data_IF_327714910954
#
_entry.id   IF_327714910954
#
_cell.length_a   1.000
_cell.length_b   1.000
_cell.length_c   1.000
_cell.angle_alpha   90.00
_cell.angle_beta   90.00
_cell.angle_gamma   90.00
#
_symmetry.space_group_name_H-M   'P 1'
#
loop_
_entity.id
_entity.type
_entity.pdbx_description
1 polymer ?
#
# COMPACT_ATOMS: atom_id res chain seq x y z
N UNK A 1 4.39 15.20 16.40
CA UNK A 1 3.87 15.16 14.57
C UNK A 1 3.54 16.58 13.88
N UNK A 2 3.51 16.43 12.99
CA UNK A 2 3.23 17.43 11.51
C UNK A 2 1.52 17.55 12.01
N UNK A 3 1.29 19.02 12.01
CA UNK A 3 -0.41 19.25 11.47
C UNK A 3 -0.95 18.33 10.56
N UNK A 4 -0.51 18.46 9.17
CA UNK A 4 -0.86 17.56 8.13
C UNK A 4 -0.96 15.64 8.47
N UNK A 5 0.30 15.14 8.96
CA UNK A 5 -0.15 14.04 9.75
C UNK A 5 -1.03 13.73 10.40
N UNK A 6 -1.17 14.60 11.58
CA UNK A 6 -2.23 14.73 12.35
C UNK A 6 -3.65 14.58 12.11
N UNK A 7 -3.91 15.25 10.68
CA UNK A 7 -5.24 15.38 10.39
C UNK A 7 -5.51 14.01 9.55
N UNK A 8 -4.64 13.52 8.65
CA UNK A 8 -4.50 12.42 8.07
C UNK A 8 -4.76 10.97 9.02
N UNK A 9 -3.93 11.20 10.33
CA UNK A 9 -4.44 10.22 11.28
C UNK A 9 -6.10 10.34 12.13
N UNK A 10 -6.67 11.28 12.09
CA UNK A 10 -7.53 11.63 12.00
C UNK A 10 -8.63 11.10 11.75
N UNK A 11 -8.31 11.15 10.06
CA UNK A 11 -8.72 10.89 9.20
C UNK A 11 -8.79 9.57 8.77
N UNK A 12 -8.09 8.82 8.76
CA UNK A 12 -7.74 7.25 8.62
C UNK A 12 -8.40 7.10 9.94
N UNK A 13 -8.71 6.83 11.04
CA UNK A 13 -9.23 6.38 12.29
C UNK A 13 -10.61 6.80 12.37
N UNK A 14 -11.36 8.03 11.53
CA UNK A 14 -12.62 7.86 11.60
C UNK A 14 -12.75 7.26 10.28
N UNK A 15 -12.19 6.72 9.18
CA UNK A 15 -12.39 5.78 8.37
C UNK A 15 -12.50 4.24 8.75
N UNK A 16 -11.56 4.43 9.28
CA UNK A 16 -11.30 2.60 10.41
C UNK A 16 -12.40 2.37 11.30
N UNK A 17 -13.42 3.63 11.82
CA UNK A 17 -14.14 3.39 12.77
C UNK A 17 -15.78 3.08 11.72
N UNK A 18 -15.90 3.40 10.48
CA UNK A 18 -16.54 3.71 9.95
C UNK A 18 -16.88 1.91 9.35
N UNK A 19 -15.13 1.32 8.71
CA UNK A 19 -15.31 0.15 8.24
C UNK A 19 -15.65 -0.54 9.46
N UNK A 20 -14.92 -0.99 11.03
CA UNK A 20 -15.60 -2.03 11.88
C UNK A 20 -16.81 -1.85 12.30
N UNK A 21 -17.38 -0.60 12.24
CA UNK A 21 -18.84 -0.50 11.94
C UNK A 21 -19.52 -1.42 11.31
N UNK A 22 -19.17 -1.57 10.27
CA UNK A 22 -20.19 -2.28 9.07
C UNK A 22 -19.58 -3.65 9.06
N UNK A 23 -18.40 -3.82 9.10
CA UNK A 23 -18.02 -5.08 9.41
C UNK A 23 -18.95 -6.22 10.41
N UNK A 24 -19.53 -5.90 11.30
CA UNK A 24 -20.36 -6.35 12.16
C UNK A 24 -21.61 -7.15 11.86
N UNK A 25 -21.45 -6.36 9.90
CA UNK A 25 -22.81 -6.88 9.23
C UNK A 25 -22.67 -7.21 8.00
N UNK A 26 -21.60 -7.88 7.37
CA UNK A 26 -21.45 -7.79 6.00
C UNK A 26 -22.39 -8.14 4.99
N UNK A 27 -23.21 -9.58 5.67
CA UNK A 27 -24.14 -9.83 5.05
C UNK A 27 -25.15 -8.68 4.48
N UNK A 28 -25.42 -7.49 4.78
CA UNK A 28 -25.86 -6.38 4.46
C UNK A 28 -25.82 -5.14 3.43
N UNK A 29 -24.44 -5.26 3.40
CA UNK A 29 -23.59 -4.57 2.66
C UNK A 29 -24.21 -4.44 1.02
N UNK A 30 -24.04 -3.46 0.58
CA UNK A 30 -24.25 -3.21 -0.73
C UNK A 30 -22.88 -3.40 -1.59
N UNK A 31 -22.84 -4.24 -2.15
CA UNK A 31 -21.57 -4.80 -3.54
C UNK A 31 -22.18 -4.35 -4.65
N UNK A 32 -20.73 -3.72 -5.06
CA UNK A 32 -21.26 -3.12 -6.76
C UNK A 32 -19.67 -3.75 -7.55
N UNK A 33 -19.71 -4.34 -8.33
CA UNK A 33 -18.49 -5.14 -9.42
C UNK A 33 -18.02 -3.52 -10.15
N UNK A 34 -17.25 -3.10 -10.13
CA UNK A 34 -16.13 -2.17 -10.98
C UNK A 34 -15.60 -2.71 -12.41
N UNK A 35 -15.24 -3.55 -12.32
CA UNK A 35 -14.67 -4.72 -13.31
C UNK A 35 -14.55 -6.10 -12.53
N UNK A 36 -14.63 -7.17 -13.36
CA UNK A 36 -14.07 -8.31 -13.16
C UNK A 36 -13.01 -8.92 -11.97
N UNK A 37 -13.12 -9.23 -10.80
CA UNK A 37 -12.67 -9.24 -9.76
C UNK A 37 -12.86 -7.98 -8.49
N UNK A 38 -12.65 -6.94 -9.27
CA UNK A 38 -12.77 -5.59 -8.61
C UNK A 38 -13.86 -5.28 -8.12
N UNK A 39 -14.35 -4.73 -6.47
CA UNK A 39 -15.32 -4.64 -5.76
C UNK A 39 -15.38 -3.17 -5.30
N UNK A 40 -16.42 -3.02 -5.10
CA UNK A 40 -16.77 -1.94 -4.08
C UNK A 40 -17.81 -1.53 -3.57
N UNK A 41 -17.92 -1.58 -2.24
CA UNK A 41 -18.78 -1.40 -1.36
C UNK A 41 -19.63 -0.23 -0.91
N UNK A 42 -20.49 0.42 -0.08
CA UNK A 42 -20.70 1.49 0.15
C UNK A 42 -19.59 1.91 1.45
N UNK A 43 -19.50 0.73 2.02
CA UNK A 43 -18.28 1.43 2.99
C UNK A 43 -17.15 1.98 2.77
N UNK A 44 -16.05 1.57 1.41
CA UNK A 44 -15.46 1.95 0.26
C UNK A 44 -15.58 3.82 0.43
N UNK A 45 -16.89 3.63 -0.05
CA UNK A 45 -17.10 5.50 -0.66
C UNK A 45 -17.58 6.05 0.34
N UNK A 46 -17.98 6.06 1.49
CA UNK A 46 -18.55 6.01 3.08
C UNK A 46 -17.17 6.47 3.56
N UNK A 47 -16.21 5.63 3.73
CA UNK A 47 -14.55 6.06 4.07
C UNK A 47 -14.16 6.91 3.57
N UNK A 48 -14.12 7.32 1.96
CA UNK A 48 -13.54 7.64 1.04
C UNK A 48 -13.77 9.48 1.86
N UNK A 49 -15.13 9.64 1.54
CA UNK A 49 -16.21 10.79 2.09
C UNK A 49 -16.06 11.41 2.95
N UNK A 50 -15.70 10.81 3.66
CA UNK A 50 -15.17 10.99 5.62
C UNK A 50 -13.52 11.48 5.20
N UNK A 51 -12.47 10.74 4.71
CA UNK A 51 -11.26 11.20 4.64
C UNK A 51 -11.14 12.44 3.96
N UNK A 52 -11.89 12.87 2.89
CA UNK A 52 -11.84 13.52 1.94
C UNK A 52 -12.27 14.66 2.87
N UNK A 53 -14.03 14.90 3.40
CA UNK A 53 -14.51 15.81 4.33
C UNK A 53 -13.51 16.63 5.38
N UNK A 54 -12.80 15.70 6.04
CA UNK A 54 -11.64 16.26 7.22
C UNK A 54 -10.59 16.73 6.78
N UNK A 55 -9.88 16.11 5.67
CA UNK A 55 -8.56 16.26 4.91
C UNK A 55 -8.99 17.96 4.17
N UNK A 56 -10.19 18.16 3.30
CA UNK A 56 -10.65 19.56 2.90
C UNK A 56 -10.71 20.62 3.47
N UNK A 57 -11.07 20.08 4.94
CA UNK A 57 -12.26 20.87 5.71
C UNK A 57 -10.71 21.99 6.77
N UNK A 58 -9.73 21.05 6.60
CA UNK A 58 -8.24 21.69 7.27
C UNK A 58 -7.48 22.19 6.19
N UNK A 59 -7.55 21.74 4.69
CA UNK A 59 -6.48 22.34 4.01
C UNK A 59 -7.25 22.30 2.88
N UNK A 60 -8.68 23.47 2.53
CA UNK A 60 -9.43 23.09 1.12
C UNK A 60 -8.84 23.51 -0.01
N UNK A 61 -7.22 23.79 -0.08
CA UNK A 61 -6.84 24.42 -1.12
C UNK A 61 -5.85 23.28 -1.63
N UNK A 62 -5.93 21.74 -1.34
CA UNK A 62 -5.11 20.62 -1.80
C UNK A 62 -6.27 19.81 -3.15
N UNK A 63 -5.13 18.86 -3.55
CA UNK A 63 -5.86 18.52 -4.10
C UNK A 63 -6.22 16.81 -3.49
N UNK A 64 -7.03 16.40 -3.90
CA UNK A 64 -7.42 14.81 -4.08
C UNK A 64 -6.84 14.29 -5.46
N UNK A 65 -6.75 12.59 -5.04
CA UNK A 65 -6.26 11.43 -5.83
C UNK A 65 -6.67 10.33 -5.04
N UNK A 66 -7.70 10.01 -5.05
CA UNK A 66 -8.71 8.82 -4.45
C UNK A 66 -9.00 7.66 -5.61
N UNK A 67 -9.48 6.53 -4.77
CA UNK A 67 -9.90 5.19 -5.40
C UNK A 67 -10.70 4.87 -5.91
N UNK A 68 -11.79 5.89 -5.59
CA UNK A 68 -13.28 5.73 -5.66
C UNK A 68 -14.12 7.02 -6.37
N UNK A 69 -13.20 8.45 -5.87
CA UNK A 69 -13.93 9.47 -6.47
C UNK A 69 -12.90 10.00 -7.38
N UNK A 70 -11.62 9.70 -7.87
CA UNK A 70 -10.51 9.85 -8.86
C UNK A 70 -9.85 11.14 -8.16
N UNK A 71 -9.69 12.33 -9.10
CA UNK A 71 -8.84 13.18 -9.30
C UNK A 71 -9.90 14.66 -9.02
N UNK A 72 -9.64 15.32 -8.11
CA UNK A 72 -10.44 16.37 -7.53
C UNK A 72 -9.55 17.36 -7.58
N UNK A 73 -9.58 18.85 -7.84
CA UNK A 73 -9.09 19.71 -7.55
C UNK A 73 -7.39 19.91 -8.21
N UNK A 74 -6.84 21.24 -8.41
CA UNK A 74 -5.22 20.91 -8.67
C UNK A 74 -4.36 22.28 -7.83
N UNK A 75 -3.33 21.45 -6.90
CA UNK A 75 -2.39 22.13 -5.87
C UNK A 75 -1.01 21.49 -6.25
N UNK A 76 -0.36 22.14 -5.40
CA UNK A 76 1.30 21.62 -5.41
C UNK A 76 1.10 20.56 -4.11
N UNK A 77 0.12 20.48 -3.38
CA UNK A 77 -0.49 19.74 -2.26
C UNK A 77 -1.57 18.47 -2.82
N UNK A 78 -0.90 17.61 -2.66
CA UNK A 78 -2.10 16.13 -3.01
C UNK A 78 -1.94 15.30 -2.06
N UNK A 79 -3.20 15.02 -2.03
CA UNK A 79 -3.56 13.73 -1.05
C UNK A 79 -3.82 12.60 -2.01
N UNK A 80 -3.01 11.27 -1.60
CA UNK A 80 -3.48 10.16 -2.15
C UNK A 80 -4.15 9.29 -1.42
N UNK A 81 -5.20 8.72 -1.71
CA UNK A 81 -6.44 8.03 -1.09
C UNK A 81 -6.35 6.78 -1.35
N UNK A 82 -6.45 5.48 -0.48
CA UNK A 82 -7.38 4.44 -0.49
C UNK A 82 -8.34 4.77 0.85
N UNK A 83 -9.33 3.95 0.32
CA UNK A 83 -10.15 4.27 1.46
C UNK A 83 -10.22 2.81 2.37
N UNK A 84 -9.85 1.64 1.75
CA UNK A 84 -10.33 0.40 2.41
C UNK A 84 -9.27 -0.87 1.31
N UNK A 85 -7.88 -0.56 1.38
CA UNK A 85 -7.21 -1.74 0.53
C UNK A 85 -7.33 -3.23 0.90
N UNK A 86 -7.93 -4.22 -0.42
CA UNK A 86 -8.23 -5.13 0.31
C UNK A 86 -9.59 -5.31 0.62
N UNK A 87 -10.52 -4.55 -0.32
CA UNK A 87 -12.05 -4.82 -0.07
C UNK A 87 -12.94 -6.01 -0.42
N UNK A 88 -11.64 -6.90 -1.19
CA UNK A 88 -11.95 -8.43 -1.13
C UNK A 88 -12.15 -9.39 0.29
N UNK A 89 -11.05 -8.92 0.63
CA UNK A 89 -10.61 -9.60 2.05
C UNK A 89 -11.66 -9.00 3.00
N UNK A 90 -12.25 -8.03 3.04
CA UNK A 90 -12.73 -6.97 3.73
C UNK A 90 -14.51 -7.77 3.60
N UNK A 91 -15.04 -7.87 2.69
CA UNK A 91 -16.54 -8.53 2.17
C UNK A 91 -16.50 -9.94 2.26
N UNK A 92 -15.41 -10.65 2.58
CA UNK A 92 -14.97 -12.22 2.94
C UNK A 92 -15.40 -12.49 4.74
N UNK A 93 -14.77 -11.24 5.25
CA UNK A 93 -14.61 -11.04 6.97
C UNK A 93 -13.00 -11.52 6.87
N UNK A 94 -11.93 -11.44 6.21
CA UNK A 94 -10.51 -11.57 6.34
C UNK A 94 -10.22 -10.70 6.75
N UNK A 95 -9.85 -10.46 8.29
CA UNK A 95 -9.41 -9.57 8.73
C UNK A 95 -7.38 -9.02 8.08
N UNK A 96 -7.95 -8.53 6.92
CA UNK A 96 -6.28 -7.98 6.36
C UNK A 96 -6.87 -6.77 4.86
N UNK A 97 -6.87 -5.58 5.61
CA UNK A 97 -7.53 -4.64 4.98
C UNK A 97 -6.98 -3.31 5.84
N UNK A 98 -6.48 -2.02 5.33
CA UNK A 98 -6.35 -0.98 5.59
C UNK A 98 -7.04 0.10 4.91
N UNK A 99 -6.64 1.35 5.86
CA UNK A 99 -6.65 2.46 4.92
C UNK A 99 -5.24 2.76 4.58
N UNK A 100 -6.03 3.81 3.45
CA UNK A 100 -3.75 4.12 3.16
C UNK A 100 -4.39 5.84 2.30
N UNK A 101 -3.56 6.29 3.67
CA UNK A 101 -3.60 8.25 3.06
C UNK A 101 -1.84 8.67 2.87
N UNK A 102 -1.42 9.16 1.58
CA UNK A 102 -0.65 10.00 1.58
C UNK A 102 -0.18 11.39 0.74
N UNK A 103 0.18 12.29 1.36
CA UNK A 103 0.50 13.73 0.96
C UNK A 103 1.98 13.85 0.48
N UNK A 104 1.44 14.03 -0.85
CA UNK A 104 2.51 14.68 -2.14
C UNK A 104 2.70 16.27 -2.34
N UNK A 105 4.30 16.75 -2.15
CA UNK A 105 4.12 18.62 -1.90
C UNK A 105 5.22 18.47 -3.42
N UNK A 106 4.37 19.38 -4.79
CA UNK A 106 5.46 19.46 -5.50
C UNK A 106 5.60 17.42 -6.09
N UNK A 107 4.84 16.60 -6.10
CA UNK A 107 4.84 15.08 -6.76
C UNK A 107 5.84 14.30 -5.71
N UNK A 108 6.52 15.10 -4.35
CA UNK A 108 6.98 14.31 -3.69
C UNK A 108 6.47 13.87 -2.33
N UNK A 109 6.57 12.86 -2.10
CA UNK A 109 5.55 12.09 -0.82
C UNK A 109 6.26 12.92 0.13
N UNK A 110 5.59 13.27 1.06
CA UNK A 110 5.88 14.06 2.31
C UNK A 110 5.18 13.08 4.00
N UNK A 111 4.24 12.86 4.30
CA UNK A 111 3.30 12.32 4.76
C UNK A 111 2.62 10.69 4.32
N UNK A 112 2.74 10.10 5.04
CA UNK A 112 1.78 9.12 5.26
C UNK A 112 1.37 8.18 6.52
N UNK A 113 -0.07 7.86 6.01
CA UNK A 113 -0.47 7.12 7.30
C UNK A 113 -1.45 5.84 6.62
N UNK A 114 -0.69 4.36 7.22
CA UNK A 114 -1.68 3.53 6.91
C UNK A 114 -2.49 2.75 8.63
N UNK A 115 -3.60 2.89 8.21
CA UNK A 115 -4.34 2.25 9.37
C UNK A 115 -4.97 0.85 9.35
N UNK A 116 -4.42 -0.07 10.07
CA UNK A 116 -5.13 -1.20 9.86
C UNK A 116 -6.52 -1.17 11.02
N UNK A 117 -7.74 -1.29 10.58
CA UNK A 117 -8.68 -0.85 11.92
C UNK A 117 -8.86 -2.31 12.52
N UNK A 118 -8.58 -3.35 12.26
CA UNK A 118 -9.07 -4.70 12.86
C UNK A 118 -7.81 -4.86 14.01
N UNK A 119 -6.60 -4.76 13.69
CA UNK A 119 -5.52 -4.66 14.79
C UNK A 119 -5.59 -3.05 15.39
N UNK A 120 -5.91 -2.40 14.64
CA UNK A 120 -5.70 -1.28 15.34
C UNK A 120 -4.19 -0.75 15.51
N UNK A 121 -3.55 -1.27 14.56
CA UNK A 121 -2.27 -1.05 13.79
C UNK A 121 -1.97 0.30 13.13
N UNK A 122 -1.24 1.74 14.08
CA UNK A 122 -1.02 2.65 12.90
C UNK A 122 -0.01 3.51 12.45
N UNK A 123 0.29 2.91 11.11
CA UNK A 123 1.71 3.33 10.87
C UNK A 123 1.53 4.94 10.32
N UNK A 124 2.68 5.45 10.27
CA UNK A 124 3.03 6.97 10.06
C UNK A 124 4.29 7.02 9.37
N UNK A 125 4.53 7.86 8.75
CA UNK A 125 5.93 8.51 8.41
C UNK A 125 5.65 9.88 7.92
N UNK A 126 6.82 10.36 8.05
CA UNK A 126 7.11 12.03 7.52
C UNK A 126 8.39 11.73 6.81
N UNK A 127 8.41 12.14 6.15
CA UNK A 127 10.32 12.23 5.33
C UNK A 127 11.21 13.23 5.92
N UNK A 128 11.80 12.71 5.92
CA UNK A 128 13.26 13.10 6.86
C UNK A 128 12.96 12.48 8.96
N UNK A 129 12.10 12.33 8.99
CA UNK A 129 11.16 11.88 10.51
C UNK A 129 11.58 10.41 11.02
N UNK A 130 11.06 9.37 9.70
CA UNK A 130 11.42 8.35 10.63
C UNK A 130 9.43 7.41 9.87
N UNK A 131 9.54 6.59 10.06
CA UNK A 131 8.64 5.55 10.30
C UNK A 131 8.31 5.15 11.38
N UNK A 132 6.98 4.77 11.74
CA UNK A 132 6.44 4.53 13.12
C UNK A 132 5.14 3.79 12.83
N UNK A 133 5.22 2.44 13.39
CA UNK A 133 3.97 1.57 14.23
C UNK A 133 3.96 2.59 15.46
N UNK A 134 2.25 2.42 15.71
CA UNK A 134 1.84 2.82 17.30
C UNK A 134 2.93 3.64 18.25
N UNK A 135 3.24 4.58 17.40
CA UNK A 135 4.50 5.65 18.66
C UNK A 135 5.77 5.08 18.21
N UNK A 136 6.09 3.95 17.97
CA UNK A 136 6.94 3.29 17.96
C UNK A 136 7.85 3.39 16.64
N UNK A 137 9.44 3.73 16.51
CA UNK A 137 10.12 3.94 15.58
C UNK A 137 9.91 2.51 14.68
N UNK A 138 10.19 2.23 13.60
CA UNK A 138 9.97 1.13 12.47
C UNK A 138 11.32 1.46 12.08
N UNK A 139 12.13 0.22 11.63
CA UNK A 139 13.08 -0.36 10.87
C UNK A 139 12.93 -1.44 9.85
N UNK A 140 13.41 -1.43 8.80
CA UNK A 140 13.00 -2.33 7.78
C UNK A 140 14.44 -3.76 8.43
N UNK A 141 14.00 -4.77 8.13
CA UNK A 141 14.34 -6.50 8.56
C UNK A 141 16.10 -5.99 8.66
N UNK A 142 16.68 -6.69 8.98
CA UNK A 142 18.44 -7.07 9.46
C UNK A 142 19.09 -8.26 8.45
N UNK A 143 17.87 -8.98 7.90
CA UNK A 143 18.25 -10.21 7.10
C UNK A 143 19.27 -9.92 5.54
N UNK A 144 19.68 -10.58 5.49
CA UNK A 144 20.99 -10.39 4.34
C UNK A 144 20.70 -11.35 3.46
N UNK A 145 20.20 -12.85 3.47
CA UNK A 145 20.25 -13.90 2.62
C UNK A 145 19.00 -14.09 2.34
N UNK A 146 18.59 -14.13 1.09
CA UNK A 146 17.09 -14.10 0.30
C UNK A 146 16.81 -15.54 1.22
N UNK A 147 17.25 -16.68 1.23
CA UNK A 147 17.04 -17.97 1.78
C UNK A 147 16.40 -18.10 3.25
N UNK A 148 16.43 -17.04 3.62
CA UNK A 148 15.99 -16.14 5.14
C UNK A 148 14.89 -15.67 4.74
N UNK A 149 14.62 -14.62 4.01
CA UNK A 149 13.61 -13.97 3.91
C UNK A 149 12.20 -14.27 3.62
N UNK A 150 11.09 -13.87 4.39
CA UNK A 150 9.83 -13.59 4.11
C UNK A 150 9.10 -12.54 2.83
N UNK A 151 8.93 -13.03 2.05
CA UNK A 151 8.16 -12.33 0.91
C UNK A 151 6.89 -11.88 0.72
N UNK A 152 6.41 -10.60 0.89
CA UNK A 152 4.83 -10.54 0.66
C UNK A 152 4.70 -10.54 -1.54
N UNK A 153 3.37 -10.99 -1.72
CA UNK A 153 3.61 -10.39 -3.13
C UNK A 153 1.32 -10.22 -3.00
N UNK A 154 1.45 -9.65 -4.62
CA UNK A 154 -0.05 -9.75 -5.04
C UNK A 154 -0.05 -10.77 -6.32
N UNK A 155 -1.37 -10.89 -6.34
CA UNK A 155 -1.52 -12.02 -7.79
C UNK A 155 -1.87 -10.70 -9.05
N UNK A 156 -1.35 -11.00 -9.96
CA UNK A 156 -2.06 -10.04 -11.03
C UNK A 156 -3.68 -10.30 -11.34
N UNK A 157 -5.00 -10.05 -10.76
CA UNK A 157 -5.98 -10.64 -10.71
C UNK A 157 -6.89 -9.61 -11.84
N UNK A 158 -6.62 -8.21 -12.15
CA UNK A 158 -7.25 -7.30 -13.55
C UNK A 158 -7.05 -7.18 -14.14
N UNK A 159 -5.42 -7.98 -14.71
CA UNK A 159 -4.91 -8.00 -15.78
C UNK A 159 -3.39 -8.64 -15.97
N UNK A 160 -3.75 -10.26 -17.02
CA UNK A 160 -3.31 -11.51 -17.34
C UNK A 160 -1.99 -11.38 -17.97
N UNK A 161 -1.85 -10.52 -18.70
CA UNK A 161 -0.94 -9.62 -19.70
C UNK A 161 0.38 -10.68 -19.30
N UNK A 162 0.68 -10.00 -18.08
CA UNK A 162 2.18 -10.62 -17.27
C UNK A 162 2.26 -11.76 -16.31
N UNK A 163 0.85 -12.58 -16.65
CA UNK A 163 0.38 -13.79 -16.06
C UNK A 163 1.80 -14.95 -15.63
N UNK A 164 2.37 -15.20 -17.10
CA UNK A 164 3.44 -16.39 -16.99
C UNK A 164 4.68 -15.48 -16.22
N UNK A 165 4.81 -13.87 -17.03
CA UNK A 165 5.95 -13.84 -16.20
C UNK A 165 6.04 -13.94 -14.54
N UNK A 166 4.90 -13.36 -14.14
CA UNK A 166 4.88 -13.52 -12.62
C UNK A 166 4.58 -15.17 -12.33
N UNK A 167 4.28 -16.24 -12.79
CA UNK A 167 4.48 -17.20 -12.53
C UNK A 167 5.88 -18.05 -12.73
N UNK A 168 6.65 -17.50 -13.39
CA UNK A 168 8.11 -17.56 -13.23
C UNK A 168 8.59 -16.80 -11.99
N UNK A 169 8.51 -15.89 -11.60
CA UNK A 169 9.18 -15.26 -10.51
C UNK A 169 8.45 -15.73 -9.40
N UNK A 170 7.61 -16.11 -9.28
CA UNK A 170 6.59 -16.37 -8.16
C UNK A 170 7.90 -18.41 -7.51
N UNK A 171 7.36 -18.75 -8.94
CA UNK A 171 8.62 -20.26 -8.30
C UNK A 171 10.14 -20.29 -8.21
N UNK A 172 10.59 -18.73 -8.35
CA UNK A 172 11.94 -18.38 -7.98
C UNK A 172 11.68 -18.35 -6.87
N UNK A 173 10.62 -17.84 -5.94
CA UNK A 173 10.56 -16.86 -4.72
C UNK A 173 10.42 -18.34 -3.83
N UNK A 174 9.49 -19.01 -4.48
CA UNK A 174 9.40 -20.17 -3.44
C UNK A 174 10.42 -21.02 -3.26
N UNK A 175 11.32 -21.53 -4.09
CA UNK A 175 12.36 -21.97 -4.50
C UNK A 175 13.99 -22.03 -3.43
N UNK A 176 13.68 -20.06 -3.35
CA UNK A 176 14.82 -19.29 -2.81
C UNK A 176 14.69 -18.30 -2.31
N UNK A 177 13.31 -18.58 -1.10
CA UNK A 177 13.09 -17.77 -0.04
C UNK A 177 12.56 -18.79 0.90
N UNK A 178 12.55 -17.88 2.06
CA UNK A 178 11.89 -19.18 3.72
C UNK A 178 10.88 -19.21 3.25
N UNK A 179 9.68 -18.39 2.65
CA UNK A 179 8.55 -18.65 1.99
C UNK A 179 7.88 -17.27 1.59
N UNK A 180 6.63 -16.99 1.16
CA UNK A 180 5.95 -16.12 0.46
C UNK A 180 4.97 -15.74 1.06
N UNK A 181 4.17 -15.21 0.99
CA UNK A 181 2.50 -14.22 1.61
C UNK A 181 2.09 -13.68 0.56
N UNK A 182 0.80 -14.19 0.49
CA UNK A 182 -0.01 -13.27 -0.65
C UNK A 182 -1.23 -13.02 0.42
N UNK A 183 -0.72 -11.94 1.89
CA UNK A 183 -2.30 -11.38 1.97
C UNK A 183 -3.42 -10.90 1.37
N UNK A 184 -2.89 -9.88 0.43
CA UNK A 184 -4.46 -9.06 -0.49
C UNK A 184 -4.54 -7.66 -0.23
N UNK A 185 -3.69 -7.16 0.21
CA UNK A 185 -4.06 -5.43 0.87
C UNK A 185 -2.67 -5.24 0.68
N UNK A 186 -1.79 -4.60 -0.47
CA UNK A 186 -0.74 -3.93 -0.96
C UNK A 186 -0.32 -2.84 0.25
N UNK A 187 -0.67 -2.54 0.58
CA UNK A 187 -0.33 -1.49 1.60
C UNK A 187 -0.13 -1.65 2.84
N UNK A 188 -0.70 -2.64 3.59
CA UNK A 188 -0.30 -3.60 4.59
C UNK A 188 0.89 -4.37 4.47
N UNK A 189 1.30 -5.00 3.37
CA UNK A 189 2.10 -5.55 2.96
C UNK A 189 3.24 -4.77 3.10
N UNK A 190 3.63 -3.55 2.21
CA UNK A 190 4.50 -2.39 2.20
C UNK A 190 4.63 -1.48 3.56
N UNK A 191 3.68 -1.82 4.29
CA UNK A 191 3.84 -1.47 6.08
C UNK A 191 4.48 -2.73 6.74
N UNK A 192 4.06 -4.06 6.40
CA UNK A 192 5.15 -5.26 6.90
C UNK A 192 6.45 -5.19 6.70
N UNK A 193 6.85 -4.61 5.33
CA UNK A 193 7.80 -4.41 4.89
C UNK A 193 8.90 -3.14 5.91
N UNK A 194 8.57 -2.20 6.45
CA UNK A 194 8.72 -1.37 6.73
C UNK A 194 9.03 -1.39 8.28
N UNK A 195 8.12 -2.44 8.64
CA UNK A 195 7.95 -3.08 9.87
C UNK A 195 9.21 -3.83 10.37
N UNK A 196 9.75 -4.77 9.28
CA UNK A 196 10.58 -5.62 9.20
C UNK A 196 9.90 -7.18 9.32
N UNK A 197 8.42 -7.04 8.84
CA UNK A 197 7.86 -8.02 9.48
C UNK A 197 7.84 -9.13 8.46
N UNK A 198 7.59 -8.58 7.38
CA UNK A 198 8.56 -8.80 5.74
C UNK A 198 9.59 -8.59 5.22
N UNK A 199 10.16 -9.27 5.04
CA UNK A 199 12.04 -8.91 4.29
C UNK A 199 11.75 -8.21 2.70
N UNK A 200 10.82 -8.32 1.86
CA UNK A 200 10.46 -7.75 0.67
C UNK A 200 9.38 -7.77 0.36
N UNK A 201 8.56 -7.17 -0.76
CA UNK A 201 7.50 -7.19 -1.61
C UNK A 201 7.56 -6.96 -3.13
N UNK A 202 6.66 -7.94 -3.69
CA UNK A 202 7.00 -7.29 -5.18
C UNK A 202 5.43 -7.67 -5.67
N UNK A 203 4.98 -6.97 -6.62
CA UNK A 203 3.47 -6.77 -6.98
C UNK A 203 3.54 -6.02 -8.76
N UNK A 204 2.76 -6.46 -9.44
CA UNK A 204 2.16 -5.62 -10.65
C UNK A 204 1.43 -4.82 -10.99
N UNK A 205 1.20 -3.59 -11.08
CA UNK A 205 -0.04 -2.90 -11.83
C UNK A 205 -0.77 -2.26 -10.65
N UNK A 206 0.07 -1.83 -9.70
CA UNK A 206 -0.75 -1.47 -8.71
C UNK A 206 -0.92 0.27 -8.81
N UNK A 207 -2.04 0.95 -8.05
CA UNK A 207 -2.24 2.11 -8.11
C UNK A 207 -1.63 3.18 -7.56
N UNK A 208 -1.30 4.29 -7.63
CA UNK A 208 -0.65 5.06 -6.39
C UNK A 208 -1.33 5.09 -5.15
N UNK A 209 -2.79 4.86 -5.26
CA UNK A 209 -3.46 4.77 -4.09
C UNK A 209 -3.30 4.24 -3.01
N UNK A 210 -2.72 2.82 -3.74
CA UNK A 210 -2.59 1.09 -3.70
C UNK A 210 -0.97 1.18 -2.54
N UNK A 211 -0.13 2.44 -3.39
CA UNK A 211 1.27 2.36 -2.36
C UNK A 211 2.07 3.51 -2.02
N UNK A 212 1.46 5.15 -2.53
CA UNK A 212 2.14 5.76 -1.84
C UNK A 212 2.38 5.87 -0.54
N UNK A 213 1.39 5.43 0.20
CA UNK A 213 1.82 6.07 1.88
C UNK A 213 2.74 4.68 1.90
N UNK A 214 2.64 3.51 1.68
CA UNK A 214 3.38 1.95 1.98
C UNK A 214 4.98 2.53 1.16
N UNK A 215 5.23 3.25 0.35
CA UNK A 215 6.26 3.20 0.06
C UNK A 215 7.15 4.86 1.00
N UNK A 216 6.60 5.53 0.67
CA UNK A 216 7.19 6.56 1.90
C UNK A 216 7.72 5.83 3.00
N UNK A 217 6.97 4.65 3.63
CA UNK A 217 6.70 4.04 5.18
C UNK A 217 8.54 3.48 4.88
N UNK A 218 8.09 2.80 3.98
CA UNK A 218 9.37 1.72 3.38
C UNK A 218 10.95 2.57 3.62
N UNK A 219 10.75 3.53 2.84
CA UNK A 219 12.01 4.24 2.95
C UNK A 219 12.11 5.02 3.75
N UNK A 220 11.37 5.79 4.77
CA UNK A 220 11.25 6.18 6.01
C UNK A 220 12.31 5.17 7.46
N UNK A 221 11.38 3.93 7.09
CA UNK A 221 11.98 2.73 7.74
C UNK A 221 13.71 1.97 7.40
N UNK A 222 14.23 2.89 6.72
CA UNK A 222 15.53 2.66 5.73
C UNK A 222 15.27 1.10 4.84
N UNK A 223 14.35 1.60 3.98
CA UNK A 223 14.36 0.23 3.08
C UNK A 223 14.81 0.19 1.77
N UNK A 224 14.41 0.32 0.67
CA UNK A 224 14.54 0.60 -1.01
C UNK A 224 12.98 0.26 -1.52
N UNK A 225 12.52 1.20 -2.16
CA UNK A 225 11.34 0.89 -3.13
C UNK A 225 11.58 1.05 -4.53
N UNK A 226 11.43 0.30 -5.83
CA UNK A 226 11.78 0.21 -7.01
C UNK A 226 10.59 0.47 -8.12
N UNK A 227 10.39 0.18 -9.02
CA UNK A 227 10.01 -0.94 -10.41
C UNK A 227 11.17 -1.76 -10.36
N UNK A 228 10.81 -2.64 -11.51
CA UNK A 228 11.41 -4.06 -11.18
C UNK A 228 12.62 -3.98 -11.75
N UNK A 229 13.25 -2.90 -12.78
CA UNK A 229 14.02 -2.47 -12.80
C UNK A 229 14.89 -1.58 -12.11
N UNK A 230 14.92 -1.65 -10.81
CA UNK A 230 15.28 -0.72 -9.75
C UNK A 230 15.14 0.92 -9.81
N UNK A 231 14.49 1.68 -10.79
CA UNK A 231 13.89 2.56 -11.26
C UNK A 231 12.91 3.11 -10.47
N UNK A 232 12.70 4.38 -10.11
CA UNK A 232 11.87 6.01 -9.69
C UNK A 232 10.56 5.26 -10.31
N UNK A 233 10.04 4.71 -11.17
CA UNK A 233 8.52 4.77 -11.66
C UNK A 233 7.83 4.05 -11.34
N UNK A 234 7.81 3.10 -10.19
CA UNK A 234 6.92 2.45 -9.78
C UNK A 234 5.31 3.39 -9.51
N UNK A 235 5.55 4.44 -9.33
CA UNK A 235 4.16 5.81 -9.23
C UNK A 235 3.61 5.29 -10.57
N UNK A 236 3.94 5.32 -11.85
CA UNK A 236 3.38 5.36 -13.01
C UNK A 236 3.07 3.84 -13.59
N UNK A 237 4.07 2.99 -13.18
CA UNK A 237 4.03 1.52 -13.91
C UNK A 237 2.85 0.42 -12.94
N UNK A 238 3.00 0.85 -11.65
CA UNK A 238 2.58 0.28 -11.06
C UNK A 238 3.10 -1.00 -10.55
N UNK A 239 4.53 -1.43 -11.28
CA UNK A 239 5.18 -2.11 -10.94
C UNK A 239 6.22 -2.26 -9.56
N UNK A 240 6.47 -2.84 -8.62
CA UNK A 240 6.43 -2.56 -7.16
C UNK A 240 7.51 -3.47 -6.85
N UNK A 241 8.43 -3.29 -6.72
CA UNK A 241 9.46 -4.05 -5.17
C UNK A 241 10.12 -3.37 -4.13
N UNK A 242 9.76 -3.53 -3.08
CA UNK A 242 10.33 -2.96 -1.75
C UNK A 242 11.17 -4.10 -1.20
N UNK A 243 12.28 -4.01 -0.27
CA UNK A 243 12.42 -4.27 0.73
C UNK A 243 13.91 -3.75 1.37
N UNK A 244 14.27 -4.30 2.78
CA UNK A 244 15.50 -3.85 2.99
C UNK A 244 16.52 -4.12 2.17
N UNK A 245 17.74 -3.44 1.83
CA UNK A 245 18.46 -3.06 0.95
C UNK A 245 19.57 -4.05 0.13
N UNK A 246 19.54 -5.19 1.37
CA UNK A 246 20.11 -6.38 0.99
C UNK A 246 19.25 -7.63 0.29
N UNK A 247 17.69 -7.41 0.59
CA UNK A 247 16.69 -8.43 -0.03
C UNK A 247 16.72 -7.37 -1.09
N UNK A 248 15.96 -6.52 -1.37
CA UNK A 248 15.50 -5.96 -2.67
C UNK A 248 17.02 -6.24 -3.77
N UNK A 249 17.96 -5.74 -3.80
CA UNK A 249 19.28 -6.10 -4.14
C UNK A 249 18.83 -7.71 -4.67
N UNK A 250 18.68 -8.51 -3.95
CA UNK A 250 18.77 -10.15 -4.25
C UNK A 250 17.44 -10.70 -5.36
N UNK A 251 16.32 -9.64 -5.37
CA UNK A 251 14.79 -9.96 -5.72
C UNK A 251 15.15 -9.36 -6.91
N UNK A 252 15.86 -8.04 -7.03
CA UNK A 252 15.97 -7.49 -8.11
C UNK A 252 16.57 -8.36 -9.56
N UNK A 253 17.47 -8.80 -9.21
CA UNK A 253 18.31 -10.14 -9.68
C UNK A 253 17.72 -11.11 -10.18
N UNK A 254 17.06 -11.80 -9.03
CA UNK A 254 15.52 -12.97 -9.35
C UNK A 254 14.95 -12.63 -10.45
N UNK A 255 14.17 -11.40 -10.01
CA UNK A 255 12.98 -11.02 -10.98
C UNK A 255 13.50 -10.79 -12.38
N UNK A 256 14.64 -9.89 -12.72
CA UNK A 256 15.56 -9.25 -13.90
C UNK A 256 15.07 -10.39 -15.33
N UNK A 257 15.72 -11.81 -15.05
CA UNK A 257 15.37 -12.51 -16.03
C UNK A 257 13.93 -12.62 -16.29
N UNK A 258 12.90 -12.98 -15.79
CA UNK A 258 11.58 -12.89 -15.94
C UNK A 258 10.47 -11.46 -16.86
N UNK A 259 11.40 -10.38 -16.27
CA UNK A 259 10.63 -9.15 -17.05
C UNK A 259 10.49 -9.28 -18.62
N UNK A 260 9.08 -9.15 -18.83
CA UNK A 260 8.46 -8.41 -20.56
C UNK A 260 9.94 -8.30 -21.37
N UNK A 261 10.11 -8.31 -22.43
CA UNK A 261 11.25 -7.54 -23.20
C UNK A 261 10.56 -5.85 -23.23
N UNK A 262 11.53 -5.21 -23.27
CA UNK A 262 10.57 -3.70 -23.71
C UNK A 262 10.12 -3.66 -24.93
N UNK A 263 9.03 -2.95 -25.27
CA UNK A 263 8.16 -3.06 -26.24
C UNK A 263 8.59 -1.67 -27.50
#
# INVERSE_FOLDING_TARGET
MHPMLNTAVKAARRAGAIINRASQNLDALTVQNKQDNDYVSEVDRAAEQEIISILLSAYPNHAILAEESGTQGESEFQWIIDPLDGTTNYLHGFQQYGVSIALAHKGVLTHAVIFDPARNDLFTASKGGGAFLNDRRLRVSKRIYLKEALIGTGFPYRDFTNLDAYMAMFKEMLQKTSGVRRPGAACLDLAYVAAGRLDGFWEFGLNPWDIAAGVLLVQEAGGLVGDFRGEQNYMQSGDVLAGNPKIFSQLLQLIAPHLPAEK
#
